data_IF_101668174758
#
_entry.id   IF_101668174758
#
_cell.length_a   1.000
_cell.length_b   1.000
_cell.length_c   1.000
_cell.angle_alpha   90.00
_cell.angle_beta   90.00
_cell.angle_gamma   90.00
#
_symmetry.space_group_name_H-M   'P 1'
#
loop_
_entity.id
_entity.type
_entity.pdbx_description
1 polymer ?
#
# COMPACT_ATOMS: atom_id res chain seq x y z
N UNK A 1 32.12 -21.59 -25.94
CA UNK A 1 30.55 -21.65 -25.73
C UNK A 1 29.53 -21.59 -25.03
N UNK A 2 29.46 -21.89 -24.10
CA UNK A 2 28.61 -22.14 -23.86
C UNK A 2 28.51 -20.90 -22.49
N UNK A 3 29.34 -19.90 -21.81
CA UNK A 3 29.16 -19.16 -21.27
C UNK A 3 28.90 -18.13 -22.20
N UNK A 4 29.21 -17.57 -23.38
CA UNK A 4 28.96 -16.87 -24.35
C UNK A 4 27.16 -17.16 -24.46
N UNK A 5 27.20 -17.97 -24.74
CA UNK A 5 25.29 -18.25 -24.53
C UNK A 5 24.72 -18.06 -23.64
N UNK A 6 25.14 -17.96 -22.66
CA UNK A 6 24.41 -17.73 -21.27
C UNK A 6 24.42 -16.13 -21.23
N UNK A 7 25.55 -15.56 -21.31
CA UNK A 7 25.77 -14.00 -21.69
C UNK A 7 24.64 -13.50 -22.39
N UNK A 8 24.37 -14.07 -23.82
CA UNK A 8 23.44 -13.53 -24.43
C UNK A 8 22.21 -13.89 -24.04
N UNK A 9 22.05 -14.72 -23.40
CA UNK A 9 20.28 -15.12 -22.72
C UNK A 9 20.09 -14.44 -21.84
N UNK A 10 20.99 -13.44 -20.78
CA UNK A 10 21.18 -12.83 -19.28
C UNK A 10 20.46 -11.49 -20.32
N UNK A 11 20.95 -11.16 -21.38
CA UNK A 11 21.29 -9.87 -22.49
C UNK A 11 19.85 -9.43 -22.33
N UNK A 12 19.25 -10.51 -23.11
CA UNK A 12 18.17 -10.75 -23.64
C UNK A 12 16.98 -11.15 -22.83
N UNK A 13 17.03 -11.48 -21.91
CA UNK A 13 16.44 -11.27 -20.29
C UNK A 13 16.02 -10.25 -19.82
N UNK A 14 17.54 -9.48 -19.55
CA UNK A 14 17.47 -7.93 -19.78
C UNK A 14 16.79 -7.17 -20.54
N UNK A 15 16.43 -6.81 -21.31
CA UNK A 15 15.84 -5.98 -22.63
C UNK A 15 14.77 -6.16 -22.35
N UNK A 16 13.82 -7.80 -22.04
CA UNK A 16 13.11 -8.13 -22.21
C UNK A 16 11.94 -7.84 -20.92
N UNK A 17 12.57 -7.25 -19.63
CA UNK A 17 12.31 -7.21 -18.50
C UNK A 17 12.19 -5.30 -18.71
N UNK A 18 12.91 -4.76 -18.98
CA UNK A 18 12.76 -3.24 -19.29
C UNK A 18 11.97 -2.76 -20.14
N UNK A 19 11.34 -3.70 -21.05
CA UNK A 19 10.05 -3.42 -22.43
C UNK A 19 8.75 -3.03 -21.19
N UNK A 20 8.81 -3.84 -20.39
CA UNK A 20 7.16 -3.58 -19.87
C UNK A 20 6.36 -2.11 -19.92
N UNK A 21 5.56 -1.97 -20.83
CA UNK A 21 4.43 -0.83 -20.80
C UNK A 21 4.34 -0.15 -19.64
N UNK A 22 5.31 0.70 -19.00
CA UNK A 22 4.24 1.43 -17.76
C UNK A 22 3.18 2.45 -18.31
N UNK A 23 2.16 2.27 -17.06
CA UNK A 23 1.13 3.26 -16.94
C UNK A 23 1.18 4.21 -15.28
N UNK A 24 0.46 5.27 -16.11
CA UNK A 24 0.60 6.33 -14.42
C UNK A 24 -0.62 5.74 -13.92
N UNK A 25 -0.92 5.87 -12.21
CA UNK A 25 -1.75 5.43 -11.49
C UNK A 25 -1.69 6.78 -10.27
N UNK A 26 -2.83 7.00 -9.88
CA UNK A 26 -3.24 7.89 -9.21
C UNK A 26 -3.52 7.67 -8.01
N UNK A 27 -2.96 8.72 -6.48
CA UNK A 27 -4.01 8.40 -5.42
C UNK A 27 -3.70 9.94 -4.49
N UNK A 28 -4.99 9.93 -4.37
CA UNK A 28 -4.91 11.29 -3.15
C UNK A 28 -4.70 11.04 -1.71
N UNK A 29 -4.06 11.93 -1.00
CA UNK A 29 -4.16 11.92 0.67
C UNK A 29 -4.31 13.31 1.28
N UNK A 30 -4.83 12.88 1.91
CA UNK A 30 -6.23 13.88 2.70
C UNK A 30 -5.60 13.63 4.28
N UNK A 31 -4.95 14.83 4.46
CA UNK A 31 -4.58 15.49 5.88
C UNK A 31 -5.51 16.37 6.60
N UNK A 32 -6.09 16.08 7.81
CA UNK A 32 -6.67 16.69 9.01
C UNK A 32 -5.61 16.88 10.30
N UNK A 33 -5.57 18.16 10.53
CA UNK A 33 -4.77 18.30 11.50
C UNK A 33 -5.49 17.94 13.24
N UNK A 34 -4.76 17.68 13.93
CA UNK A 34 -4.87 17.32 15.49
C UNK A 34 -5.07 18.99 16.03
N UNK A 35 -5.77 19.22 16.79
CA UNK A 35 -5.77 19.97 17.84
C UNK A 35 -4.80 20.42 18.61
N UNK A 36 -4.32 21.56 18.34
CA UNK A 36 -3.08 21.38 19.53
C UNK A 36 -2.26 20.70 19.11
N UNK A 37 -1.54 20.18 17.88
CA UNK A 37 -0.46 19.39 17.67
C UNK A 37 -0.02 19.47 16.25
N UNK A 38 1.16 19.45 16.13
CA UNK A 38 1.64 19.37 14.74
C UNK A 38 1.33 17.97 13.65
N UNK A 39 1.01 17.09 14.50
CA UNK A 39 0.40 15.76 13.77
C UNK A 39 -0.83 15.80 12.99
N UNK A 40 -0.39 14.99 12.13
CA UNK A 40 -2.04 15.03 11.09
C UNK A 40 -2.24 13.63 11.04
N UNK A 41 -3.77 13.18 10.70
CA UNK A 41 -4.34 12.18 10.42
C UNK A 41 -4.34 12.05 9.17
N UNK A 42 -4.40 11.47 8.50
CA UNK A 42 -3.87 10.87 6.75
C UNK A 42 -4.50 9.73 6.55
N UNK A 43 -5.94 10.27 5.24
CA UNK A 43 -6.33 9.22 4.75
C UNK A 43 -5.95 9.21 3.51
N UNK A 44 -5.87 7.94 2.76
CA UNK A 44 -5.57 7.55 1.79
C UNK A 44 -6.86 7.39 0.71
N UNK A 45 -6.41 7.53 -0.53
CA UNK A 45 -7.78 7.04 -1.95
C UNK A 45 -7.06 6.66 -2.66
N UNK A 46 -6.98 5.77 -3.18
CA UNK A 46 -6.52 4.77 -4.37
C UNK A 46 -7.41 4.54 -5.89
N UNK A 47 -8.65 5.43 -5.32
CA UNK A 47 -9.58 5.25 -6.33
C UNK A 47 -10.28 4.24 -6.85
N UNK A 48 -10.49 3.38 -5.74
CA UNK A 48 -11.43 1.99 -5.42
C UNK A 48 -12.33 2.40 -5.41
N UNK A 49 -13.51 1.36 -5.69
CA UNK A 49 -15.24 1.88 -5.11
C UNK A 49 -15.38 1.11 -4.14
N UNK A 50 -15.43 2.09 -3.30
CA UNK A 50 -15.44 1.98 -1.42
C UNK A 50 -17.27 2.24 -1.47
N UNK A 51 -17.62 0.98 -0.60
CA UNK A 51 -19.14 1.28 0.13
C UNK A 51 -19.05 2.48 1.10
N UNK A 52 -20.25 2.64 1.48
CA UNK A 52 -20.46 3.61 2.85
C UNK A 52 -19.81 3.82 4.00
N UNK A 53 -19.66 2.35 4.16
CA UNK A 53 -18.82 2.08 5.67
C UNK A 53 -16.98 2.33 5.12
N UNK A 54 -16.60 1.81 3.67
CA UNK A 54 -15.25 1.72 3.44
C UNK A 54 -14.68 3.01 3.53
N UNK A 55 -15.54 4.33 3.16
CA UNK A 55 -14.99 5.41 3.34
C UNK A 55 -14.36 5.60 4.38
N UNK A 56 -14.39 5.72 5.15
CA UNK A 56 -13.68 5.82 6.71
C UNK A 56 -12.66 5.19 6.95
N UNK A 57 -11.84 3.83 6.38
CA UNK A 57 -11.49 2.93 6.58
C UNK A 57 -10.08 3.56 5.69
N UNK A 58 -9.72 4.52 5.25
CA UNK A 58 -8.88 4.47 4.52
C UNK A 58 -7.60 5.08 5.62
N UNK A 59 -7.58 4.92 6.14
CA UNK A 59 -6.06 5.51 7.22
C UNK A 59 -5.09 4.28 7.00
N UNK A 60 -4.39 4.60 6.53
CA UNK A 60 -2.69 3.66 6.63
C UNK A 60 -2.48 3.39 7.93
N UNK A 61 -2.35 1.93 8.23
CA UNK A 61 -1.69 1.36 9.08
C UNK A 61 -0.74 0.52 9.11
N UNK A 62 -0.01 0.08 10.71
CA UNK A 62 1.31 -0.65 10.69
C UNK A 62 0.55 -2.08 10.51
N UNK A 63 1.43 -3.33 10.87
CA UNK A 63 1.76 -4.45 10.69
C UNK A 63 0.64 -5.03 11.75
N UNK A 64 0.65 -4.18 13.25
CA UNK A 64 -0.30 -4.42 14.18
C UNK A 64 -1.90 -3.87 13.68
N UNK A 65 -2.18 -3.76 12.85
CA UNK A 65 -3.21 -2.69 12.56
C UNK A 65 -3.29 -1.42 13.11
N UNK A 66 -2.78 -0.79 13.43
CA UNK A 66 -2.35 0.31 14.29
C UNK A 66 -2.38 1.38 13.54
N UNK A 67 -3.52 2.65 13.64
CA UNK A 67 -3.24 3.74 12.48
C UNK A 67 -1.75 4.31 12.70
N UNK A 68 -1.14 4.67 11.65
CA UNK A 68 -0.19 5.40 11.28
C UNK A 68 -0.17 6.77 11.94
N UNK A 69 0.51 7.68 12.72
CA UNK A 69 0.38 9.03 12.46
C UNK A 69 1.52 9.88 12.00
N UNK A 70 1.26 10.55 11.44
CA UNK A 70 2.27 11.26 10.34
C UNK A 70 2.91 12.72 11.44
N UNK A 71 3.75 13.37 11.73
CA UNK A 71 4.01 14.66 12.22
C UNK A 71 3.85 15.90 11.25
N UNK A 72 3.67 15.50 9.95
CA UNK A 72 3.64 16.70 8.80
C UNK A 72 2.64 15.56 7.94
N UNK A 73 2.29 16.81 6.41
CA UNK A 73 1.84 16.15 5.36
C UNK A 73 3.16 15.55 4.86
N UNK A 74 4.05 16.40 4.91
CA UNK A 74 5.64 15.75 4.12
C UNK A 74 6.11 14.63 4.70
N UNK A 75 5.75 14.23 6.41
CA UNK A 75 6.18 12.67 6.55
C UNK A 75 5.83 11.68 5.93
N UNK A 76 4.17 12.26 5.93
CA UNK A 76 3.31 11.00 5.15
C UNK A 76 3.83 11.16 3.22
N UNK A 77 4.64 12.13 2.92
CA UNK A 77 5.27 11.92 2.02
C UNK A 77 5.90 11.22 1.54
N UNK A 78 7.02 11.46 2.55
CA UNK A 78 8.10 10.94 2.85
C UNK A 78 7.86 8.87 3.09
N UNK A 79 6.98 8.29 3.88
CA UNK A 79 6.51 7.59 3.92
C UNK A 79 5.74 7.09 2.58
N UNK A 80 5.22 7.70 1.78
CA UNK A 80 4.66 7.32 0.31
C UNK A 80 5.54 7.18 -0.61
N UNK A 81 6.74 7.88 -0.58
CA UNK A 81 8.15 7.42 -1.11
C UNK A 81 8.70 7.14 -1.45
N UNK A 82 8.61 5.52 0.11
CA UNK A 82 9.21 4.16 -0.13
C UNK A 82 8.24 3.37 -0.65
N UNK A 83 7.26 3.66 -1.49
CA UNK A 83 6.59 2.89 -2.25
C UNK A 83 5.92 3.67 -3.58
N UNK A 84 7.21 4.58 -4.39
CA UNK A 84 7.60 5.12 -5.73
C UNK A 84 6.32 6.17 -5.78
N UNK A 85 5.65 6.43 -4.70
CA UNK A 85 4.58 7.73 -4.90
C UNK A 85 5.06 9.35 -5.20
N UNK A 86 4.87 9.32 -6.18
CA UNK A 86 5.27 10.80 -6.74
C UNK A 86 4.09 12.54 -5.92
N UNK A 87 4.52 13.13 -6.33
CA UNK A 87 3.77 14.32 -5.66
C UNK A 87 3.55 14.93 -7.28
N UNK A 88 2.17 14.96 -7.44
CA UNK A 88 1.61 16.15 -8.55
C UNK A 88 1.15 17.41 -8.06
N UNK A 89 0.56 17.12 -6.85
CA UNK A 89 -0.59 19.01 -6.73
C UNK A 89 -0.89 18.74 -5.68
N UNK A 90 -0.94 20.08 -4.90
CA UNK A 90 -1.75 20.16 -3.45
C UNK A 90 -2.68 21.06 -3.56
N UNK A 91 -3.74 21.14 -2.83
CA UNK A 91 -4.83 22.27 -2.66
C UNK A 91 -5.49 22.07 -1.21
N UNK A 92 -5.75 23.05 -0.67
CA UNK A 92 -6.68 23.09 0.36
C UNK A 92 -7.81 23.60 0.82
N UNK A 93 -8.99 22.77 1.86
CA UNK A 93 -10.22 23.05 1.58
C UNK A 93 -10.45 23.25 2.80
N UNK A 94 -11.12 24.16 3.41
CA UNK A 94 -11.46 24.82 4.70
C UNK A 94 -12.59 24.61 4.62
N UNK A 95 -12.98 23.78 5.59
CA UNK A 95 -14.78 23.40 6.24
C UNK A 95 -15.01 24.89 7.06
N UNK A 96 -16.04 25.43 6.14
CA UNK A 96 -16.70 26.81 6.93
C UNK A 96 -16.96 26.26 8.28
N UNK A 97 -17.63 25.55 8.69
CA UNK A 97 -18.68 24.92 9.76
C UNK A 97 -17.29 24.92 11.07
N UNK A 98 -16.10 24.24 10.41
CA UNK A 98 -15.29 23.61 11.85
C UNK A 98 -13.67 25.37 11.87
N UNK A 99 -13.55 25.93 10.69
CA UNK A 99 -13.10 26.41 10.77
C UNK A 99 -11.80 25.63 10.31
N UNK A 100 -11.35 24.37 9.87
CA UNK A 100 -10.29 23.66 10.13
C UNK A 100 -9.79 23.51 8.71
N UNK A 101 -8.34 23.71 8.04
CA UNK A 101 -8.10 23.26 6.54
C UNK A 101 -8.07 21.94 6.72
N UNK A 102 -8.35 21.01 5.66
CA UNK A 102 -8.04 20.41 5.16
C UNK A 102 -7.08 20.10 4.09
N UNK A 103 -5.89 19.65 3.92
CA UNK A 103 -4.86 19.43 2.99
C UNK A 103 -5.12 18.35 2.14
N UNK A 104 -5.19 18.23 0.69
CA UNK A 104 -5.47 17.38 -0.23
C UNK A 104 -4.24 17.56 -0.94
N UNK A 105 -3.63 16.15 -1.12
CA UNK A 105 -2.57 16.12 -1.96
C UNK A 105 -2.81 15.04 -2.80
N UNK A 106 -2.15 14.99 -4.30
CA UNK A 106 -2.77 14.23 -5.36
C UNK A 106 -1.26 13.65 -5.40
N UNK A 107 -1.25 12.65 -5.61
CA UNK A 107 0.43 12.01 -6.55
C UNK A 107 0.17 11.03 -7.35
N UNK A 108 1.02 10.39 -8.08
CA UNK A 108 1.06 9.21 -8.84
C UNK A 108 2.46 8.31 -8.67
N UNK A 109 2.02 7.26 -9.48
CA UNK A 109 3.13 5.93 -9.42
C UNK A 109 3.41 5.50 -10.73
N UNK A 110 3.97 5.29 -11.29
CA UNK A 110 4.34 4.29 -12.89
C UNK A 110 4.23 2.87 -12.75
N UNK A 111 3.12 2.47 -13.11
CA UNK A 111 3.22 0.88 -12.85
C UNK A 111 3.10 0.12 -14.01
N UNK A 112 3.80 -1.29 -13.82
CA UNK A 112 3.09 -2.28 -14.76
C UNK A 112 1.92 -3.17 -14.80
N UNK A 113 1.67 -3.29 -13.36
CA UNK A 113 0.40 -3.46 -13.23
C UNK A 113 -0.60 -3.56 -12.00
N UNK A 114 -1.60 -3.55 -12.00
CA UNK A 114 -2.47 -3.22 -10.59
C UNK A 114 -2.05 -3.35 -9.27
N UNK A 115 -1.14 -4.59 -9.30
CA UNK A 115 -0.82 -5.10 -8.04
C UNK A 115 0.37 -3.83 -7.41
N UNK A 116 0.59 -3.36 -7.99
CA UNK A 116 1.78 -2.16 -7.63
C UNK A 116 0.79 -1.02 -6.59
N UNK A 117 -0.49 -1.08 -7.01
CA UNK A 117 -1.16 -0.03 -6.86
C UNK A 117 -0.63 0.12 -5.33
N UNK A 118 -1.06 -0.86 -4.71
CA UNK A 118 -1.21 -1.06 -2.94
C UNK A 118 -0.17 -1.37 -2.36
N UNK A 119 1.40 -1.48 -2.94
CA UNK A 119 2.57 -2.28 -2.53
C UNK A 119 3.08 -1.95 -1.32
N UNK A 120 3.17 -2.39 -0.20
CA UNK A 120 3.66 -1.77 1.29
C UNK A 120 2.84 -0.73 1.65
N UNK A 121 1.31 -0.92 1.35
CA UNK A 121 0.49 0.25 2.16
C UNK A 121 -0.81 -0.55 2.65
N UNK A 122 -0.96 -1.04 3.55
CA UNK A 122 -1.99 -1.40 4.12
C UNK A 122 -2.70 -0.12 4.95
N UNK A 123 -4.02 -0.41 4.70
CA UNK A 123 -5.70 0.50 5.25
C UNK A 123 -6.35 -0.13 6.18
N UNK A 124 -6.76 0.38 6.87
CA UNK A 124 -7.75 -0.34 8.01
C UNK A 124 -8.57 -1.40 7.37
N UNK A 125 -9.03 -1.07 6.60
CA UNK A 125 -10.09 -1.67 5.33
C UNK A 125 -9.51 -2.78 4.99
N UNK A 126 -8.03 -3.05 4.63
CA UNK A 126 -7.63 -4.01 4.25
C UNK A 126 -7.28 -5.10 5.18
N UNK A 127 -6.89 -4.35 6.36
CA UNK A 127 -6.09 -5.30 7.77
C UNK A 127 -7.50 -6.13 7.90
N UNK A 128 -8.79 -5.27 8.35
CA UNK A 128 -9.86 -5.98 8.82
C UNK A 128 -10.33 -7.07 7.55
N UNK A 129 -10.36 -6.98 5.94
CA UNK A 129 -10.93 -8.01 5.63
C UNK A 129 -9.43 -8.85 5.17
N UNK A 130 -8.43 -8.49 5.53
CA UNK A 130 -6.86 -9.77 5.90
C UNK A 130 -7.49 -10.99 7.35
N UNK A 131 -7.92 -9.93 8.20
CA UNK A 131 -8.13 -10.76 9.44
C UNK A 131 -9.41 -11.74 9.29
N UNK A 132 -10.14 -11.07 8.49
CA UNK A 132 -11.69 -12.11 8.29
C UNK A 132 -11.60 -13.36 7.37
N UNK A 133 -10.32 -13.20 6.34
CA UNK A 133 -10.07 -13.91 5.31
C UNK A 133 -9.30 -14.87 6.43
N UNK A 134 -8.61 -14.54 6.98
CA UNK A 134 -7.67 -15.82 8.10
C UNK A 134 -8.59 -16.49 8.78
N UNK A 135 -9.53 -15.90 9.52
CA UNK A 135 -10.59 -16.51 10.28
C UNK A 135 -11.49 -17.54 9.33
N UNK A 136 -12.14 -17.21 8.32
CA UNK A 136 -12.29 -18.05 7.46
C UNK A 136 -11.80 -19.15 6.63
N UNK A 137 -10.34 -19.62 6.31
CA UNK A 137 -9.52 -20.10 6.19
C UNK A 137 -9.25 -20.97 7.05
N UNK A 138 -9.06 -20.80 8.73
CA UNK A 138 -8.86 -21.43 9.62
C UNK A 138 -9.99 -22.71 9.54
N UNK A 139 -11.25 -22.04 9.60
CA UNK A 139 -12.70 -22.39 9.54
C UNK A 139 -13.00 -23.30 8.11
N UNK A 140 -12.60 -23.25 7.06
CA UNK A 140 -12.86 -24.16 6.04
C UNK A 140 -11.80 -24.90 5.24
N UNK A 141 -10.40 -24.56 5.47
CA UNK A 141 -9.30 -25.37 4.50
C UNK A 141 -9.56 -25.08 3.03
N UNK A 142 -10.18 -24.30 2.41
CA UNK A 142 -10.48 -24.53 1.20
C UNK A 142 -9.56 -23.64 0.15
N UNK A 143 -9.00 -23.85 -0.84
CA UNK A 143 -8.40 -22.86 -1.93
C UNK A 143 -9.08 -22.05 -2.13
N UNK A 144 -10.53 -21.79 -2.33
CA UNK A 144 -10.85 -20.96 -3.12
C UNK A 144 -10.82 -19.80 -2.70
N UNK A 145 -10.73 -19.49 -0.94
CA UNK A 145 -10.31 -18.17 -0.39
C UNK A 145 -9.15 -17.11 -0.45
N UNK A 146 -8.07 -18.11 -1.08
CA UNK A 146 -6.75 -17.49 -1.54
C UNK A 146 -7.12 -16.48 -2.59
N UNK A 147 -8.30 -16.66 -3.51
CA UNK A 147 -8.69 -16.03 -5.06
C UNK A 147 -9.12 -15.18 -4.61
N UNK A 148 -9.66 -14.35 -3.33
CA UNK A 148 -10.83 -13.28 -3.47
C UNK A 148 -9.63 -12.46 -2.60
N UNK A 149 -8.81 -12.65 -2.19
CA UNK A 149 -7.54 -11.65 -1.43
C UNK A 149 -6.71 -11.15 -2.23
N UNK A 150 -6.65 -9.97 -2.20
CA UNK A 150 -5.67 -9.01 -3.49
C UNK A 150 -4.13 -9.29 -3.18
N UNK A 151 -3.76 -9.84 -4.15
CA UNK A 151 -2.02 -10.02 -4.76
C UNK A 151 -0.82 -9.61 -3.66
N UNK A 152 -1.51 -8.36 -3.57
CA UNK A 152 -0.53 -7.70 -2.31
C UNK A 152 -0.84 -8.29 -1.06
N UNK A 153 -1.90 -8.47 -0.63
CA UNK A 153 -1.94 -8.80 0.46
C UNK A 153 -1.43 -10.44 0.31
N UNK A 154 -1.54 -11.41 -0.39
CA UNK A 154 -1.27 -12.63 -0.62
C UNK A 154 0.23 -12.76 -0.45
N UNK A 155 1.06 -11.56 -1.11
CA UNK A 155 2.52 -11.67 -0.78
C UNK A 155 3.44 -11.38 0.34
N UNK A 156 2.46 -10.06 1.03
CA UNK A 156 3.02 -9.92 2.72
C UNK A 156 2.61 -10.64 3.47
N UNK A 157 1.80 -11.66 3.22
CA UNK A 157 1.30 -12.59 4.28
C UNK A 157 2.53 -13.76 3.89
N UNK A 158 2.97 -14.11 2.59
CA UNK A 158 3.89 -15.39 2.43
C UNK A 158 5.42 -14.58 3.08
N UNK A 159 5.26 -13.13 2.91
CA UNK A 159 7.04 -12.67 3.49
C UNK A 159 6.75 -12.97 5.00
N UNK A 160 5.92 -12.24 5.99
CA UNK A 160 5.64 -12.66 7.15
C UNK A 160 5.84 -13.96 7.43
N UNK A 161 5.41 -15.05 6.67
CA UNK A 161 4.82 -16.66 7.03
C UNK A 161 6.81 -16.96 6.80
N UNK A 162 7.43 -16.40 5.68
CA UNK A 162 8.60 -16.93 5.92
C UNK A 162 10.17 -15.92 6.83
N UNK A 163 9.25 -14.80 7.36
CA UNK A 163 10.46 -14.20 8.63
C UNK A 163 9.77 -14.58 9.83
N UNK A 164 9.05 -15.17 9.99
CA UNK A 164 8.44 -16.29 11.56
C UNK A 164 9.32 -17.63 11.37
N UNK A 165 9.36 -18.07 10.43
CA UNK A 165 9.94 -19.71 10.07
C UNK A 165 11.57 -19.28 10.51
N UNK A 166 12.19 -18.27 9.85
CA UNK A 166 13.28 -18.08 9.68
C UNK A 166 13.59 -17.62 10.99
N UNK A 167 13.10 -16.88 11.87
CA UNK A 167 13.42 -16.69 13.25
C UNK A 167 13.07 -17.45 14.41
N UNK A 168 11.70 -18.17 14.13
CA UNK A 168 12.07 -19.71 14.65
C UNK A 168 13.07 -20.66 14.62
N UNK A 169 13.75 -20.61 13.36
CA UNK A 169 15.05 -21.83 13.21
C UNK A 169 16.03 -20.84 13.94
N UNK A 170 16.55 -19.77 13.93
CA UNK A 170 17.53 -19.18 14.84
C UNK A 170 16.68 -18.94 16.14
N UNK A 171 16.15 -19.58 16.86
CA UNK A 171 15.99 -19.54 18.27
C UNK A 171 16.58 -20.82 18.75
N UNK A 172 17.25 -20.58 19.80
CA UNK A 172 18.28 -21.68 20.60
C UNK A 172 17.47 -22.64 21.56
#
# INVERSE_FOLDING_TARGET
MKKLLLITVLAILVVAATAQETRKTFCEIVGTGKVLSSKVKIQIDFGQKTSYFGKYKTFMVDESGKKIEFNSMVDAMNYLAKFRWKFEQAYVVTNESTNQNVYHWLLSKDIVSDDEIREGIITQKDFEDMEKAAMEDKENKNEEVEKKVPLFMRNMKKESDEEGETQKRYEP
#
